data_IF_964098573343
#
_entry.id   IF_964098573343
#
_cell.length_a   1.000
_cell.length_b   1.000
_cell.length_c   1.000
_cell.angle_alpha   90.00
_cell.angle_beta   90.00
_cell.angle_gamma   90.00
#
_symmetry.space_group_name_H-M   'P 1'
#
loop_
_entity.id
_entity.type
_entity.pdbx_description
1 polymer ?
#
# COMPACT_ATOMS: atom_id res chain seq x y z
N UNK A 1 58.90 30.22 69.40
CA UNK A 1 58.78 32.02 69.96
C UNK A 1 57.67 32.98 69.89
N UNK A 2 57.84 34.08 70.10
CA UNK A 2 56.85 34.65 70.16
C UNK A 2 56.05 34.82 68.90
N UNK A 3 54.44 35.10 69.13
CA UNK A 3 53.31 35.91 69.88
C UNK A 3 53.03 37.28 68.82
N UNK A 4 51.62 37.48 68.37
CA UNK A 4 50.79 37.55 69.55
C UNK A 4 49.21 37.36 68.42
N UNK A 5 48.17 37.45 69.58
CA UNK A 5 46.94 37.72 68.78
C UNK A 5 46.71 38.86 68.33
N UNK A 6 45.28 39.75 67.91
CA UNK A 6 43.90 39.48 68.45
C UNK A 6 42.86 40.52 67.94
N UNK A 7 41.60 40.70 67.75
CA UNK A 7 40.87 39.71 68.37
C UNK A 7 38.96 40.48 68.35
N UNK A 8 38.55 38.98 68.18
CA UNK A 8 37.13 39.39 68.37
C UNK A 8 36.19 39.91 66.81
N UNK A 9 35.17 40.15 66.24
CA UNK A 9 33.96 39.86 67.58
C UNK A 9 31.85 39.29 66.57
N UNK A 10 31.51 38.35 67.83
CA UNK A 10 29.62 38.14 66.88
C UNK A 10 29.71 36.78 65.64
N UNK A 11 28.82 36.42 65.05
CA UNK A 11 27.64 35.83 65.88
C UNK A 11 27.09 34.30 64.85
N UNK A 12 26.24 33.60 65.09
CA UNK A 12 25.69 33.04 66.93
C UNK A 12 25.30 31.76 66.87
N UNK A 13 25.17 30.75 67.69
CA UNK A 13 24.90 29.03 67.95
C UNK A 13 23.47 28.88 67.46
N UNK A 14 23.38 27.44 67.23
CA UNK A 14 22.17 26.55 67.09
C UNK A 14 21.91 25.65 67.89
N UNK A 15 21.10 24.42 67.17
CA UNK A 15 20.83 22.98 67.91
C UNK A 15 20.05 22.56 68.96
N UNK A 16 18.82 21.58 68.96
CA UNK A 16 18.24 20.93 70.20
C UNK A 16 17.58 20.26 69.08
N UNK A 17 16.71 18.59 69.25
CA UNK A 17 17.19 17.56 70.40
C UNK A 17 16.49 16.44 70.22
N UNK A 18 17.27 15.35 69.54
CA UNK A 18 16.53 13.81 69.40
C UNK A 18 15.23 13.34 69.65
N UNK A 19 15.23 11.63 69.24
CA UNK A 19 14.13 11.15 69.59
C UNK A 19 13.47 10.04 70.70
N UNK A 20 12.67 10.03 70.96
CA UNK A 20 12.12 8.32 71.16
C UNK A 20 10.76 7.91 71.93
N UNK A 21 10.16 6.54 70.73
CA UNK A 21 9.35 6.08 71.11
C UNK A 21 7.81 6.43 70.86
N UNK A 22 6.56 5.64 70.69
CA UNK A 22 6.23 4.14 70.69
C UNK A 22 5.04 3.54 70.36
N UNK A 23 4.76 1.96 70.05
CA UNK A 23 3.96 1.69 69.09
C UNK A 23 2.93 1.04 70.13
N UNK A 24 1.39 1.20 69.30
CA UNK A 24 -0.01 0.67 70.07
C UNK A 24 -0.69 0.41 68.50
N UNK A 25 -1.37 -0.08 68.00
CA UNK A 25 -2.25 -0.31 66.74
C UNK A 25 -3.82 -0.99 67.57
N UNK A 26 -4.78 -0.16 66.41
CA UNK A 26 -5.76 -0.81 66.32
C UNK A 26 -6.91 -0.11 65.18
N UNK A 27 -7.68 -0.91 64.82
CA UNK A 27 -9.10 -0.48 63.87
C UNK A 27 -9.82 0.50 64.28
N UNK A 28 -10.12 1.31 62.74
CA UNK A 28 -11.62 1.22 62.74
C UNK A 28 -12.27 1.99 61.35
N UNK A 29 -12.95 1.30 60.23
CA UNK A 29 -13.34 1.93 59.52
C UNK A 29 -14.42 2.92 59.35
N UNK A 30 -14.16 3.93 58.61
CA UNK A 30 -15.48 5.06 57.86
C UNK A 30 -15.40 5.60 56.76
N UNK A 31 -16.58 5.67 55.67
CA UNK A 31 -15.96 5.82 55.01
C UNK A 31 -16.78 7.48 54.23
N UNK A 32 -15.83 8.13 53.24
CA UNK A 32 -16.47 8.74 52.57
C UNK A 32 -15.72 9.03 51.32
N UNK A 33 -16.61 8.96 50.35
CA UNK A 33 -15.57 9.16 48.71
C UNK A 33 -14.38 10.60 48.63
N UNK A 34 -13.33 9.86 48.30
CA UNK A 34 -12.22 10.65 47.60
C UNK A 34 -13.18 10.72 45.74
N UNK A 35 -13.15 11.75 45.71
CA UNK A 35 -13.06 12.32 44.23
C UNK A 35 -11.56 11.99 43.96
N UNK A 36 -11.77 11.12 43.65
CA UNK A 36 -10.24 11.32 42.67
C UNK A 36 -10.22 12.44 41.35
N UNK A 37 -10.05 13.17 41.24
CA UNK A 37 -9.47 14.42 40.28
C UNK A 37 -8.77 13.27 39.46
N UNK A 38 -9.20 12.45 38.31
CA UNK A 38 -8.39 11.85 37.63
C UNK A 38 -7.29 12.91 37.10
N UNK A 39 -6.30 12.73 36.84
CA UNK A 39 -5.54 13.40 36.46
C UNK A 39 -5.12 12.81 35.03
N UNK A 40 -5.97 12.50 34.01
CA UNK A 40 -5.41 12.27 32.88
C UNK A 40 -4.27 13.05 32.60
N UNK A 41 -3.30 12.59 32.08
CA UNK A 41 -2.55 12.95 31.24
C UNK A 41 -2.52 13.46 30.15
N UNK A 42 -2.84 14.93 30.23
CA UNK A 42 -3.14 15.32 29.03
C UNK A 42 -1.93 15.64 28.00
N UNK A 43 -1.97 14.03 27.25
CA UNK A 43 -1.15 14.09 26.10
C UNK A 43 -1.47 15.35 24.66
N UNK A 44 -0.94 16.65 24.48
CA UNK A 44 -0.94 17.05 23.70
C UNK A 44 -1.02 16.77 21.64
N UNK A 45 -1.90 16.08 21.95
CA UNK A 45 -2.18 15.95 20.48
C UNK A 45 -2.25 16.79 19.84
N UNK A 46 -1.36 17.09 18.73
CA UNK A 46 -0.99 17.81 17.96
C UNK A 46 -1.69 17.43 16.65
N UNK A 47 -3.35 17.26 16.75
CA UNK A 47 -4.33 17.14 16.03
C UNK A 47 -4.29 18.28 15.26
N UNK A 48 -3.61 18.63 14.49
CA UNK A 48 -3.96 19.94 13.91
C UNK A 48 -5.04 19.57 12.44
N UNK A 49 -5.50 21.00 11.78
CA UNK A 49 -6.93 20.65 11.43
C UNK A 49 -5.69 20.05 10.02
N UNK A 50 -6.11 19.19 10.02
CA UNK A 50 -5.70 18.32 8.69
C UNK A 50 -6.71 18.65 7.69
N UNK A 51 -6.54 19.14 6.24
CA UNK A 51 -7.28 19.39 5.71
C UNK A 51 -7.24 18.24 4.34
N UNK A 52 -8.60 17.57 4.26
CA UNK A 52 -8.33 16.74 3.08
C UNK A 52 -8.63 16.99 1.90
N UNK A 53 -8.43 16.88 0.32
CA UNK A 53 -9.08 16.82 -0.91
C UNK A 53 -9.59 15.73 -0.81
N UNK A 54 -11.20 14.99 -1.38
CA UNK A 54 -11.17 14.41 -1.63
C UNK A 54 -11.88 14.24 -3.20
N UNK A 55 -11.67 13.26 -3.62
CA UNK A 55 -11.90 13.15 -5.61
C UNK A 55 -13.00 12.31 -5.71
N UNK A 56 -14.25 12.73 -6.53
CA UNK A 56 -14.81 12.20 -6.66
C UNK A 56 -15.38 11.47 -7.72
N UNK A 57 -16.20 10.35 -8.52
CA UNK A 57 -16.70 9.67 -9.17
C UNK A 57 -17.00 10.20 -10.80
N UNK A 58 -17.60 11.85 -10.49
CA UNK A 58 -17.93 12.19 -11.72
C UNK A 58 -16.56 13.32 -11.59
N UNK A 59 -15.51 13.29 -11.28
CA UNK A 59 -14.25 14.25 -11.16
C UNK A 59 -13.94 15.50 -11.11
N UNK A 60 -15.24 15.79 -9.69
CA UNK A 60 -15.18 16.93 -9.06
C UNK A 60 -14.52 16.82 -8.02
N UNK A 61 -13.92 17.83 -7.48
CA UNK A 61 -13.03 17.68 -5.97
C UNK A 61 -13.80 18.45 -5.43
N UNK A 62 -13.58 18.22 -3.88
CA UNK A 62 -13.95 18.95 -2.80
C UNK A 62 -12.79 19.10 -2.02
N UNK A 63 -12.79 19.91 -0.90
CA UNK A 63 -12.00 20.11 0.66
C UNK A 63 -12.63 20.60 1.49
N UNK A 64 -11.99 20.05 2.55
CA UNK A 64 -12.55 20.01 3.74
C UNK A 64 -11.79 19.33 5.11
N UNK A 65 -11.97 19.18 6.22
CA UNK A 65 -11.45 18.69 7.54
C UNK A 65 -13.03 17.40 7.82
N UNK A 66 -11.93 16.29 7.83
CA UNK A 66 -12.91 14.98 8.16
C UNK A 66 -13.03 14.79 9.30
N UNK A 67 -14.96 14.43 9.71
CA UNK A 67 -15.58 14.66 10.78
C UNK A 67 -15.52 13.12 10.67
N UNK A 68 -16.57 12.34 9.62
CA UNK A 68 -16.31 10.88 9.78
C UNK A 68 -16.31 9.73 8.40
N UNK A 69 -16.05 8.39 8.78
CA UNK A 69 -16.48 7.77 7.60
C UNK A 69 -16.94 6.85 7.74
N UNK A 70 -18.03 6.06 6.97
CA UNK A 70 -18.78 4.95 7.24
C UNK A 70 -18.69 4.00 5.95
N UNK A 71 -19.39 2.86 6.02
CA UNK A 71 -19.49 2.18 4.56
C UNK A 71 -20.89 2.65 3.64
N UNK A 72 -20.82 3.99 4.34
CA UNK A 72 -22.62 4.68 3.69
C UNK A 72 -21.95 6.32 2.73
N UNK A 73 -21.46 7.19 3.75
CA UNK A 73 -21.65 8.34 3.77
C UNK A 73 -19.40 8.41 4.39
N UNK A 74 -18.92 9.54 3.25
CA UNK A 74 -18.62 10.40 4.40
C UNK A 74 -18.79 11.95 4.99
N UNK A 75 -18.60 12.13 5.91
CA UNK A 75 -18.89 13.52 6.20
C UNK A 75 -17.83 14.40 6.38
N UNK A 76 -17.77 15.47 6.11
CA UNK A 76 -16.82 16.22 6.00
C UNK A 76 -17.53 17.51 6.15
N UNK A 77 -16.41 18.71 6.89
CA UNK A 77 -16.77 20.36 7.44
C UNK A 77 -15.84 21.09 6.58
N UNK A 78 -16.25 22.26 5.67
CA UNK A 78 -16.03 22.84 5.11
C UNK A 78 -16.72 23.93 4.69
N UNK A 79 -15.60 25.45 5.06
CA UNK A 79 -16.30 26.89 5.53
C UNK A 79 -17.31 26.24 6.49
N UNK A 80 -16.65 26.16 7.86
CA UNK A 80 -18.00 25.88 8.92
C UNK A 80 -18.76 24.52 8.69
N UNK A 81 -19.43 24.67 7.29
CA UNK A 81 -20.72 23.83 6.85
C UNK A 81 -20.45 22.46 7.01
N UNK A 82 -21.17 21.59 7.19
CA UNK A 82 -20.76 19.87 7.49
C UNK A 82 -21.58 19.62 5.96
N UNK A 83 -20.99 19.28 5.10
CA UNK A 83 -20.86 18.53 3.64
C UNK A 83 -21.19 16.81 3.96
N UNK A 84 -22.14 15.99 3.48
CA UNK A 84 -22.39 14.86 3.45
C UNK A 84 -22.14 13.77 2.01
N UNK A 85 -20.93 13.16 1.88
CA UNK A 85 -20.89 12.29 0.65
C UNK A 85 -21.07 11.02 0.22
N UNK A 86 -21.65 10.50 -0.33
CA UNK A 86 -22.09 9.30 -0.35
C UNK A 86 -20.97 7.92 -1.01
N UNK A 87 -20.60 6.98 0.36
CA UNK A 87 -18.56 6.59 -0.05
C UNK A 87 -19.03 5.58 -1.18
N UNK A 88 -19.71 5.37 -1.67
CA UNK A 88 -19.28 4.95 -3.37
C UNK A 88 -19.39 6.00 -4.47
N UNK A 89 -19.44 6.96 -4.10
CA UNK A 89 -19.19 8.29 -5.29
C UNK A 89 -17.89 8.53 -5.02
N UNK A 90 -16.80 8.98 -3.34
CA UNK A 90 -15.76 8.60 -3.19
C UNK A 90 -14.96 8.33 -4.15
N UNK A 91 -13.89 8.62 -4.95
CA UNK A 91 -12.62 7.73 -5.66
C UNK A 91 -11.43 8.18 -4.66
N UNK A 92 -10.50 9.17 -3.93
CA UNK A 92 -10.03 9.44 -3.04
C UNK A 92 -10.30 10.54 -1.90
N UNK A 93 -9.36 10.36 -1.04
CA UNK A 93 -9.34 11.03 0.13
C UNK A 93 -7.71 11.29 0.57
N UNK A 94 -7.36 12.31 0.09
CA UNK A 94 -5.94 12.51 0.21
C UNK A 94 -5.52 14.03 1.19
N UNK A 95 -4.47 13.82 2.04
CA UNK A 95 -4.41 14.67 3.29
C UNK A 95 -3.12 16.37 2.58
N UNK A 96 -3.70 17.26 3.02
CA UNK A 96 -3.36 18.30 2.31
C UNK A 96 -2.85 19.98 3.51
N UNK A 97 -1.24 20.18 3.28
CA UNK A 97 -0.43 19.05 2.77
C UNK A 97 -0.42 17.57 3.31
N UNK A 98 0.61 17.26 1.98
CA UNK A 98 1.06 15.76 2.61
C UNK A 98 1.84 16.08 4.07
N UNK A 99 1.58 14.77 4.81
CA UNK A 99 2.47 15.10 6.27
C UNK A 99 3.96 14.27 5.65
N UNK A 100 5.06 15.22 6.53
CA UNK A 100 5.94 14.64 6.07
C UNK A 100 6.90 13.35 6.39
N UNK A 101 7.84 13.17 5.27
CA UNK A 101 8.32 11.31 5.27
C UNK A 101 9.13 11.71 6.35
N UNK A 102 8.34 10.87 7.54
CA UNK A 102 9.17 10.45 8.69
C UNK A 102 10.00 9.10 8.16
N UNK A 103 11.37 8.99 8.26
CA UNK A 103 11.90 8.18 8.74
C UNK A 103 11.71 7.09 9.76
N UNK A 104 11.47 5.50 9.53
CA UNK A 104 11.30 5.03 10.15
C UNK A 104 12.55 3.59 10.64
N UNK A 105 12.54 3.08 11.77
CA UNK A 105 14.02 2.28 11.74
C UNK A 105 13.35 0.42 11.22
N UNK A 106 12.01 0.42 11.58
CA UNK A 106 11.35 -0.79 11.32
C UNK A 106 10.29 -0.46 10.24
N UNK A 107 10.04 -1.61 9.27
CA UNK A 107 9.48 -1.64 8.32
C UNK A 107 8.61 -3.66 8.41
N UNK A 108 7.78 -3.57 8.65
CA UNK A 108 6.90 -4.76 8.39
C UNK A 108 6.02 -5.10 7.17
N UNK A 109 6.31 -6.45 6.74
CA UNK A 109 5.69 -6.84 5.46
C UNK A 109 4.45 -8.22 5.74
N UNK A 110 3.27 -7.36 6.00
CA UNK A 110 2.08 -8.77 5.81
C UNK A 110 2.09 -9.72 4.66
N UNK A 111 1.20 -10.93 5.08
CA UNK A 111 1.66 -12.11 4.21
C UNK A 111 0.54 -11.99 3.07
N UNK A 112 -0.59 -10.79 2.95
CA UNK A 112 -1.47 -10.14 1.72
C UNK A 112 -0.29 -8.75 1.31
N UNK A 113 1.01 -9.04 1.72
CA UNK A 113 1.67 -7.87 1.01
C UNK A 113 1.70 -6.38 1.07
N UNK A 114 0.65 -5.55 2.31
CA UNK A 114 0.40 -5.00 3.03
C UNK A 114 1.90 -4.36 4.00
N UNK A 115 2.50 -3.19 3.85
CA UNK A 115 3.21 -3.00 5.07
C UNK A 115 2.89 -1.77 5.72
N UNK A 116 3.70 -1.92 7.06
CA UNK A 116 3.59 -0.82 7.98
C UNK A 116 4.93 -1.04 8.62
N UNK A 117 5.44 0.72 8.79
CA UNK A 117 6.43 1.20 9.51
C UNK A 117 6.10 1.64 10.86
N UNK A 118 7.25 1.61 11.47
CA UNK A 118 7.19 1.72 13.05
C UNK A 118 8.36 2.15 13.37
N UNK A 119 8.69 2.69 14.49
CA UNK A 119 9.72 3.44 15.79
C UNK A 119 10.47 1.66 16.02
N UNK A 120 9.63 0.59 17.03
CA UNK A 120 10.46 -0.42 17.61
C UNK A 120 8.95 -1.58 17.05
N UNK A 121 9.85 -3.20 17.15
CA UNK A 121 9.09 -3.86 16.89
C UNK A 121 9.66 -5.27 17.88
N UNK A 122 8.64 -5.87 18.59
CA UNK A 122 8.71 -7.29 19.33
C UNK A 122 8.15 -8.34 18.73
N UNK A 123 8.38 -9.33 19.41
CA UNK A 123 7.56 -10.82 19.34
C UNK A 123 7.46 -11.43 20.46
N UNK A 124 6.37 -11.63 21.01
CA UNK A 124 6.18 -12.54 22.32
C UNK A 124 5.43 -13.97 22.23
N UNK A 125 5.42 -14.79 22.09
CA UNK A 125 4.49 -15.89 22.42
C UNK A 125 4.50 -16.08 20.19
N UNK A 126 2.66 -15.45 20.22
CA UNK A 126 1.97 -15.34 18.95
C UNK A 126 1.29 -14.35 18.59
N UNK A 127 2.52 -12.92 19.38
CA UNK A 127 1.81 -11.47 18.84
C UNK A 127 3.22 -10.79 18.36
N UNK A 128 2.96 -10.06 17.16
CA UNK A 128 4.34 -9.16 17.30
C UNK A 128 3.46 -7.95 17.39
N UNK A 129 4.09 -6.95 18.04
CA UNK A 129 3.93 -5.67 18.54
C UNK A 129 4.60 -4.65 17.74
N UNK A 130 4.17 -4.00 17.19
CA UNK A 130 4.61 -2.94 16.14
C UNK A 130 4.41 -1.25 17.03
N UNK A 131 5.51 -0.66 17.12
CA UNK A 131 5.12 0.67 17.78
C UNK A 131 5.82 1.82 17.18
N UNK A 132 4.30 2.70 16.80
CA UNK A 132 4.28 3.55 16.08
C UNK A 132 4.09 4.58 16.51
N UNK A 133 5.10 5.94 16.61
CA UNK A 133 4.65 7.40 16.87
C UNK A 133 4.01 6.93 18.29
N UNK A 134 4.57 6.47 19.08
CA UNK A 134 3.52 6.26 20.73
C UNK A 134 2.29 5.03 20.59
N UNK A 135 2.14 4.80 19.21
CA UNK A 135 0.58 3.73 18.91
C UNK A 135 1.04 2.36 19.17
N UNK A 136 0.70 0.91 19.98
CA UNK A 136 1.04 0.08 20.00
C UNK A 136 -0.10 -0.72 18.84
N UNK A 137 0.53 -1.20 17.52
CA UNK A 137 -0.08 -2.30 16.43
C UNK A 137 0.07 -3.49 16.83
N UNK A 138 -0.83 -4.46 17.67
CA UNK A 138 -0.28 -5.88 17.70
C UNK A 138 -0.78 -6.59 16.63
N UNK A 139 -0.48 -7.55 16.15
CA UNK A 139 -0.55 -8.54 14.92
C UNK A 139 0.30 -10.42 15.08
N UNK A 140 -0.65 -11.06 14.73
CA UNK A 140 -0.69 -11.93 15.09
C UNK A 140 0.56 -12.72 14.19
N UNK A 141 1.68 -13.95 14.55
CA UNK A 141 3.23 -13.78 13.89
C UNK A 141 2.44 -14.70 12.38
N UNK A 142 1.39 -15.10 12.62
CA UNK A 142 0.95 -16.04 11.04
C UNK A 142 0.56 -14.98 10.05
N UNK A 143 0.15 -13.58 10.78
CA UNK A 143 0.35 -12.83 9.51
C UNK A 143 1.07 -11.86 9.39
N UNK A 144 2.27 -11.63 9.74
CA UNK A 144 3.78 -11.33 9.54
C UNK A 144 4.40 -12.24 8.40
N UNK A 145 4.93 -11.33 6.98
CA UNK A 145 5.72 -12.47 6.57
C UNK A 145 7.50 -11.91 6.38
N UNK A 146 8.39 -10.20 6.57
CA UNK A 146 9.05 -10.10 6.80
C UNK A 146 8.89 -8.85 7.73
N UNK A 147 10.36 -8.67 8.78
CA UNK A 147 10.80 -7.37 9.18
C UNK A 147 11.80 -6.87 8.43
N UNK A 148 12.14 -5.77 8.29
CA UNK A 148 13.37 -5.51 7.76
C UNK A 148 13.92 -4.18 9.11
N UNK A 149 15.46 -4.12 9.33
CA UNK A 149 15.91 -2.78 10.18
C UNK A 149 17.10 -2.43 9.58
N UNK A 150 16.35 -0.98 9.34
CA UNK A 150 16.73 0.00 8.72
C UNK A 150 18.13 0.40 9.08
N UNK A 151 18.95 0.71 8.66
CA UNK A 151 20.59 0.81 9.45
C UNK A 151 20.52 2.84 9.89
N UNK A 152 20.37 3.20 8.23
CA UNK A 152 20.07 4.78 8.96
C UNK A 152 19.13 5.52 7.63
N UNK A 153 18.71 6.96 7.83
CA UNK A 153 18.17 7.94 6.80
C UNK A 153 18.73 8.08 5.59
N UNK A 154 20.36 7.78 5.90
CA UNK A 154 20.95 8.41 4.51
C UNK A 154 21.32 7.14 3.50
N UNK A 155 20.97 5.79 3.71
CA UNK A 155 21.50 5.14 2.84
C UNK A 155 20.37 4.12 2.03
N UNK A 156 19.57 4.48 2.13
CA UNK A 156 18.14 4.33 1.24
C UNK A 156 18.41 3.50 0.36
N UNK A 157 19.33 3.87 -0.71
CA UNK A 157 19.79 2.96 -2.13
C UNK A 157 20.84 2.14 -1.99
N UNK A 158 22.06 1.60 -1.51
CA UNK A 158 23.31 1.38 -1.81
C UNK A 158 23.61 -0.08 -1.04
N UNK A 159 22.67 -0.36 0.06
CA UNK A 159 23.56 -1.67 1.01
C UNK A 159 22.48 -2.86 1.59
N UNK A 160 20.94 -2.03 1.86
CA UNK A 160 20.46 -2.68 3.01
C UNK A 160 19.25 -3.37 2.23
N UNK A 161 19.00 -4.08 0.78
CA UNK A 161 17.96 -4.88 0.12
C UNK A 161 18.46 -6.18 -0.36
N UNK A 162 18.37 -7.03 1.32
CA UNK A 162 18.94 -8.13 1.21
C UNK A 162 16.92 -9.18 0.64
N UNK A 163 16.37 -8.62 0.41
CA UNK A 163 14.96 -8.95 0.07
C UNK A 163 15.96 -9.97 -1.28
N UNK A 164 16.05 -9.19 -1.97
CA UNK A 164 16.55 -9.97 -3.91
C UNK A 164 17.13 -11.29 -3.52
N UNK A 165 17.70 -11.56 -2.16
CA UNK A 165 18.27 -12.68 -2.00
C UNK A 165 17.09 -13.77 -1.26
N UNK A 166 15.68 -13.70 -1.14
CA UNK A 166 15.33 -14.77 -0.48
C UNK A 166 14.86 -16.00 -0.81
N UNK A 167 14.81 -17.22 -0.13
CA UNK A 167 15.12 -18.17 -0.92
C UNK A 167 13.95 -18.39 -1.47
N UNK A 168 13.96 -18.63 -3.24
CA UNK A 168 12.58 -19.29 -3.66
C UNK A 168 11.77 -20.69 -2.99
N UNK A 169 12.28 -21.60 -1.86
CA UNK A 169 11.88 -22.29 -1.48
C UNK A 169 12.67 -22.34 0.32
N UNK A 170 12.36 -21.90 1.23
CA UNK A 170 12.59 -21.84 2.56
C UNK A 170 12.66 -23.01 3.10
N UNK A 171 13.13 -23.78 3.39
CA UNK A 171 13.04 -25.07 4.46
C UNK A 171 12.50 -24.88 6.08
N UNK A 172 12.95 -23.44 6.48
CA UNK A 172 12.73 -22.74 7.94
C UNK A 172 12.31 -21.24 7.59
N UNK A 173 12.10 -20.61 9.12
CA UNK A 173 12.39 -19.17 9.29
C UNK A 173 13.74 -19.28 8.60
N UNK A 174 14.10 -17.54 8.33
CA UNK A 174 15.36 -17.08 7.92
C UNK A 174 15.83 -15.88 8.22
N UNK A 175 16.70 -15.69 9.22
CA UNK A 175 17.61 -14.55 9.68
C UNK A 175 18.16 -13.86 8.62
N UNK A 176 18.54 -12.69 7.97
CA UNK A 176 19.01 -12.60 7.51
C UNK A 176 20.27 -11.31 8.50
N UNK A 177 21.67 -11.69 8.39
CA UNK A 177 22.71 -11.34 9.04
C UNK A 177 23.39 -10.40 7.99
N UNK A 178 23.87 -9.36 8.75
CA UNK A 178 24.86 -8.19 8.11
C UNK A 178 27.03 -8.85 8.19
N UNK A 179 26.99 -9.28 7.04
CA UNK A 179 28.31 -9.02 6.81
C UNK A 179 29.11 -7.92 6.11
N UNK A 180 30.23 -8.02 5.95
CA UNK A 180 31.11 -6.67 5.57
C UNK A 180 30.70 -6.44 3.59
N UNK A 181 30.48 -7.40 3.15
CA UNK A 181 30.04 -7.59 1.77
C UNK A 181 28.65 -8.25 1.55
N UNK A 182 27.78 -7.79 2.06
CA UNK A 182 26.39 -8.15 1.76
C UNK A 182 25.73 -8.97 3.28
N UNK A 183 25.64 -9.96 3.10
CA UNK A 183 24.06 -11.28 3.84
C UNK A 183 24.73 -12.71 4.44
N UNK A 184 24.39 -12.99 5.34
CA UNK A 184 24.35 -14.25 5.73
C UNK A 184 22.86 -14.93 5.83
N UNK A 185 22.39 -15.67 5.36
CA UNK A 185 21.17 -16.00 5.82
C UNK A 185 21.24 -17.69 6.31
N UNK A 186 20.37 -17.15 7.71
CA UNK A 186 20.64 -18.27 8.53
C UNK A 186 19.21 -18.68 8.47
N UNK A 187 19.07 -20.36 8.33
CA UNK A 187 17.64 -21.11 8.13
C UNK A 187 17.59 -21.28 9.52
N UNK A 188 16.06 -21.10 10.57
CA UNK A 188 16.07 -21.80 11.79
C UNK A 188 14.97 -21.25 12.15
N UNK A 189 14.09 -21.22 13.53
CA UNK A 189 13.02 -20.71 13.95
C UNK A 189 13.01 -19.77 14.79
N UNK A 190 11.74 -18.60 14.38
CA UNK A 190 11.91 -17.25 15.27
C UNK A 190 11.42 -17.50 16.04
N UNK A 191 11.89 -17.27 17.34
CA UNK A 191 11.03 -17.67 18.64
C UNK A 191 10.72 -16.06 19.80
N UNK A 192 11.17 -15.12 19.18
CA UNK A 192 11.32 -13.78 20.05
C UNK A 192 11.93 -12.71 19.53
N UNK A 193 11.44 -11.49 19.46
CA UNK A 193 12.23 -10.57 19.58
C UNK A 193 12.06 -9.17 20.00
N UNK A 194 13.07 -8.49 20.62
CA UNK A 194 13.85 -7.89 21.71
C UNK A 194 14.33 -6.10 21.26
N UNK A 195 14.22 -5.62 22.38
CA UNK A 195 15.13 -4.16 21.73
C UNK A 195 16.76 -4.68 21.38
N UNK A 196 17.15 -5.26 21.97
CA UNK A 196 18.22 -5.76 21.62
C UNK A 196 19.01 -7.10 20.81
N UNK A 197 18.31 -8.19 21.15
CA UNK A 197 18.13 -9.50 20.27
C UNK A 197 17.11 -10.06 19.21
N UNK A 198 17.07 -11.33 18.64
CA UNK A 198 16.45 -11.70 17.94
C UNK A 198 16.71 -13.08 18.99
N UNK A 199 16.00 -14.06 19.23
CA UNK A 199 15.76 -15.00 19.70
C UNK A 199 15.80 -15.92 18.89
N UNK A 200 16.46 -16.92 18.13
CA UNK A 200 15.80 -18.15 17.24
C UNK A 200 16.47 -19.47 17.67
N UNK A 201 15.47 -20.25 17.15
CA UNK A 201 16.03 -21.82 17.62
C UNK A 201 16.41 -22.41 15.95
N UNK A 202 17.88 -23.15 16.55
CA UNK A 202 18.57 -23.80 15.54
C UNK A 202 19.68 -24.86 16.52
N UNK A 203 18.91 -26.30 15.56
CA UNK A 203 20.19 -27.22 15.89
C UNK A 203 19.30 -27.66 17.13
N UNK A 204 18.58 -27.28 17.73
CA UNK A 204 17.73 -27.62 18.99
C UNK A 204 18.24 -26.28 20.30
N UNK A 205 18.64 -25.83 19.95
CA UNK A 205 19.90 -24.35 20.49
C UNK A 205 19.19 -23.30 20.72
N UNK A 206 18.70 -22.60 21.72
CA UNK A 206 18.06 -21.16 21.47
C UNK A 206 19.28 -20.28 21.47
N UNK A 207 19.52 -19.35 20.59
CA UNK A 207 20.28 -18.61 19.99
C UNK A 207 19.78 -17.26 19.93
N UNK A 208 20.56 -16.34 21.74
CA UNK A 208 20.28 -14.97 21.35
C UNK A 208 21.44 -14.00 20.11
N UNK A 209 20.54 -13.49 19.07
CA UNK A 209 21.49 -13.08 17.79
C UNK A 209 20.86 -11.42 18.08
N UNK A 210 22.08 -10.24 18.33
CA UNK A 210 22.11 -9.13 18.58
C UNK A 210 21.43 -8.45 16.97
N UNK A 211 20.63 -7.49 17.65
CA UNK A 211 19.44 -7.12 16.58
C UNK A 211 20.34 -6.00 16.05
N UNK A 212 21.00 -5.20 15.92
CA UNK A 212 22.27 -4.42 15.45
C UNK A 212 23.08 -5.40 14.49
N UNK A 213 23.09 -6.56 14.24
CA UNK A 213 23.77 -7.76 13.32
C UNK A 213 22.83 -7.84 12.29
N UNK A 214 21.38 -7.53 12.57
CA UNK A 214 20.57 -8.40 11.50
C UNK A 214 19.64 -7.20 10.42
N UNK A 215 19.53 -7.31 9.32
CA UNK A 215 18.96 -6.60 8.40
C UNK A 215 17.57 -7.04 8.56
N UNK A 216 17.02 -7.58 8.46
CA UNK A 216 15.75 -8.16 8.80
C UNK A 216 15.73 -10.02 8.78
N UNK A 217 14.41 -10.41 8.53
CA UNK A 217 13.65 -11.57 9.24
C UNK A 217 12.58 -11.86 8.30
N UNK A 218 12.54 -13.08 7.52
CA UNK A 218 11.27 -13.93 6.98
C UNK A 218 10.91 -15.45 7.27
N UNK A 219 9.71 -15.30 7.62
CA UNK A 219 9.06 -16.07 7.98
C UNK A 219 8.35 -16.93 7.16
N UNK A 220 8.89 -18.59 7.30
CA UNK A 220 8.12 -18.98 6.34
C UNK A 220 6.51 -19.26 6.29
N UNK A 221 6.02 -18.89 5.40
CA UNK A 221 4.27 -18.52 5.27
C UNK A 221 4.08 -18.84 4.04
N UNK A 222 3.29 -19.59 3.54
CA UNK A 222 2.58 -19.34 2.15
C UNK A 222 1.85 -17.91 2.01
N UNK A 223 2.47 -17.25 1.04
CA UNK A 223 2.56 -16.41 0.20
C UNK A 223 1.27 -16.70 -0.25
N UNK A 224 0.07 -16.44 -0.29
CA UNK A 224 -1.44 -16.48 -0.78
C UNK A 224 -1.13 -15.47 -2.18
N UNK A 225 -1.68 -15.71 -3.70
CA UNK A 225 -1.66 -15.26 -4.61
C UNK A 225 -2.93 -13.98 -4.40
N UNK A 226 -3.39 -13.36 -3.11
CA UNK A 226 -4.01 -12.49 -2.97
C UNK A 226 -4.70 -11.15 -3.91
N UNK A 227 -5.27 -11.41 -4.68
CA UNK A 227 -5.21 -10.46 -5.43
C UNK A 227 -6.09 -9.76 -5.05
N UNK A 228 -6.31 -8.56 -5.29
CA UNK A 228 -7.41 -7.46 -4.20
C UNK A 228 -8.77 -8.18 -4.25
N UNK A 229 -9.35 -7.75 -2.81
CA UNK A 229 -10.44 -8.38 -2.45
C UNK A 229 -11.47 -7.25 -2.86
N UNK A 230 -12.62 -7.37 -3.98
CA UNK A 230 -13.44 -6.49 -4.40
C UNK A 230 -14.03 -6.30 -3.42
N UNK A 231 -13.65 -4.58 -3.25
CA UNK A 231 -14.41 -3.00 -2.62
C UNK A 231 -13.42 -2.93 -1.30
N UNK A 232 -12.23 -3.60 -1.45
CA UNK A 232 -11.39 -3.27 -0.44
C UNK A 232 -10.53 -1.32 -1.13
N UNK A 233 -10.36 -0.48 0.12
CA UNK A 233 -9.71 0.19 0.41
C UNK A 233 -7.83 0.67 0.40
N UNK A 234 -7.30 0.75 -0.85
CA UNK A 234 -6.26 1.01 -0.32
C UNK A 234 -5.58 2.24 0.30
N UNK A 235 -4.97 1.77 1.48
CA UNK A 235 -4.37 2.95 3.28
C UNK A 235 -2.95 3.47 2.22
N UNK A 236 -2.75 4.35 2.29
CA UNK A 236 -1.28 5.41 2.58
C UNK A 236 -0.78 5.46 3.54
N UNK A 237 -0.01 5.23 3.98
CA UNK A 237 0.86 5.61 5.81
C UNK A 237 1.59 6.52 5.42
N UNK A 238 1.86 7.40 6.44
CA UNK A 238 3.58 7.62 6.50
C UNK A 238 4.56 6.55 6.85
N UNK A 239 4.82 6.07 5.53
CA UNK A 239 5.72 4.68 5.64
C UNK A 239 4.84 3.42 5.70
N UNK A 240 3.82 3.79 4.99
CA UNK A 240 3.37 2.45 4.98
C UNK A 240 2.31 1.99 3.78
N UNK A 241 1.33 1.27 3.41
CA UNK A 241 0.56 1.37 2.83
C UNK A 241 -0.37 -0.33 2.95
N UNK A 242 -1.81 -0.29 3.15
CA UNK A 242 -2.61 -1.69 3.60
C UNK A 242 -3.63 -1.77 2.87
N UNK A 243 -4.14 -2.71 2.47
CA UNK A 243 -5.42 -3.34 1.72
C UNK A 243 -6.17 -3.56 2.66
N UNK A 244 -6.83 -2.70 3.54
CA UNK A 244 -8.29 -2.89 4.00
C UNK A 244 -9.61 -3.45 3.32
N UNK A 245 -10.03 -4.35 4.35
CA UNK A 245 -11.62 -4.41 3.29
C UNK A 245 -12.37 -2.66 3.39
N UNK A 246 -12.62 -2.18 4.81
CA UNK A 246 -13.32 -1.26 5.30
C UNK A 246 -12.60 -0.40 6.26
N UNK A 247 -12.89 0.89 6.08
CA UNK A 247 -12.17 1.83 6.77
C UNK A 247 -13.29 2.83 7.33
N UNK A 248 -13.09 2.44 8.76
CA UNK A 248 -14.43 3.47 9.65
C UNK A 248 -13.21 4.67 10.33
N UNK A 249 -13.94 6.09 10.61
CA UNK A 249 -13.30 7.39 10.61
C UNK A 249 -14.22 7.69 12.07
N UNK A 250 -14.08 7.94 13.11
CA UNK A 250 -14.66 8.58 14.52
C UNK A 250 -13.43 9.42 15.21
N UNK A 251 -14.21 10.57 15.34
CA UNK A 251 -13.66 11.68 16.15
C UNK A 251 -11.84 11.29 16.52
N UNK A 252 -11.20 11.66 15.35
CA UNK A 252 -9.73 11.33 15.17
C UNK A 252 -9.37 10.18 14.80
N UNK A 253 -10.09 9.28 15.41
CA UNK A 253 -9.69 7.67 15.27
C UNK A 253 -9.86 6.80 14.50
N UNK A 254 -9.17 5.98 13.51
CA UNK A 254 -9.44 5.54 12.40
C UNK A 254 -9.26 3.91 12.37
N UNK A 255 -10.39 2.85 12.54
CA UNK A 255 -10.22 1.77 12.70
C UNK A 255 -9.93 1.22 11.07
N UNK A 256 -8.89 0.35 10.78
CA UNK A 256 -9.04 -0.02 9.31
C UNK A 256 -9.19 -1.84 9.79
N UNK A 257 -10.69 -2.24 9.13
CA UNK A 257 -10.78 -3.71 8.97
C UNK A 257 -9.69 -4.57 7.86
N UNK A 258 -9.26 -5.74 7.88
CA UNK A 258 -7.99 -5.42 7.46
C UNK A 258 -8.59 -7.71 7.09
N UNK A 259 -7.90 -8.39 6.01
CA UNK A 259 -8.56 -8.83 5.30
C UNK A 259 -8.22 -10.31 6.42
N UNK A 260 -7.45 -10.84 7.29
CA UNK A 260 -7.22 -12.43 8.04
C UNK A 260 -6.52 -12.00 9.54
N UNK A 261 -6.58 -10.65 9.69
CA UNK A 261 -6.16 -10.23 11.22
C UNK A 261 -7.32 -9.26 12.04
N UNK A 262 -7.51 -8.67 13.05
CA UNK A 262 -8.12 -8.02 13.93
C UNK A 262 -8.10 -6.55 13.37
N UNK A 263 -8.93 -5.83 13.30
CA UNK A 263 -8.83 -4.16 12.73
C UNK A 263 -7.93 -3.59 14.04
N UNK A 264 -6.82 -2.64 12.90
CA UNK A 264 -5.92 -2.22 12.92
C UNK A 264 -6.60 -0.76 14.19
N UNK A 265 -5.85 -0.19 14.96
CA UNK A 265 -6.76 1.89 15.32
C UNK A 265 -5.17 2.35 15.16
N UNK A 266 -5.56 3.47 14.35
CA UNK A 266 -4.34 4.85 14.10
C UNK A 266 -5.09 6.16 14.03
N UNK A 267 -4.49 7.13 14.22
CA UNK A 267 -4.93 8.64 13.92
C UNK A 267 -5.09 9.17 12.34
N UNK A 268 -6.14 9.65 12.82
CA UNK A 268 -6.19 10.15 11.25
C UNK A 268 -5.42 11.03 10.69
N UNK A 269 -4.20 11.13 11.60
CA UNK A 269 -2.94 11.72 11.17
C UNK A 269 -2.23 10.93 10.64
N UNK A 270 -1.65 9.73 11.15
CA UNK A 270 -1.48 8.69 10.15
C UNK A 270 -1.57 8.42 8.56
N UNK A 271 -2.65 8.88 8.22
CA UNK A 271 -3.58 8.86 6.87
C UNK A 271 -3.37 9.42 6.36
N UNK A 272 -2.04 9.19 4.76
CA UNK A 272 -1.70 10.35 3.78
C UNK A 272 -2.99 9.73 2.80
N UNK A 273 -3.49 9.06 2.57
CA UNK A 273 -4.13 8.96 1.66
C UNK A 273 -5.34 7.54 2.01
N UNK A 274 -6.46 7.30 1.21
CA UNK A 274 -7.72 6.30 1.61
C UNK A 274 -8.22 6.37 0.00
N UNK A 275 -7.57 5.39 -1.11
CA UNK A 275 -8.29 4.93 -2.30
C UNK A 275 -8.95 4.10 -2.42
N UNK A 276 -10.45 4.76 -2.24
CA UNK A 276 -11.34 3.65 -2.69
C UNK A 276 -11.88 2.64 -4.13
N UNK A 277 -10.54 3.43 -5.26
CA UNK A 277 -11.05 2.49 -6.59
C UNK A 277 -10.31 1.44 -6.45
N UNK A 278 -9.26 1.01 -5.38
CA UNK A 278 -8.14 0.14 -5.59
C UNK A 278 -9.16 -1.34 -5.85
N UNK A 279 -10.09 -1.64 -4.84
CA UNK A 279 -11.19 -2.93 -5.16
C UNK A 279 -12.65 -2.49 -5.70
N UNK A 280 -12.46 -1.55 -6.12
CA UNK A 280 -13.86 -0.88 -7.30
C UNK A 280 -13.72 -0.92 -8.68
N UNK A 281 -11.86 -1.37 -8.78
CA UNK A 281 -10.82 -1.46 -9.85
C UNK A 281 -10.87 -2.47 -10.69
N UNK A 282 -10.70 -3.49 -11.54
CA UNK A 282 -10.02 -4.57 -11.98
C UNK A 282 -9.28 -3.94 -13.46
N UNK A 283 -8.06 -4.49 -13.04
CA UNK A 283 -7.13 -4.00 -14.39
C UNK A 283 -7.28 -5.40 -15.02
N UNK A 284 -6.98 -5.10 -16.60
CA UNK A 284 -7.10 -6.14 -17.72
C UNK A 284 -5.71 -6.47 -17.96
N UNK A 285 -4.61 -5.92 -17.13
CA UNK A 285 -3.01 -6.03 -17.01
C UNK A 285 -3.08 -7.37 -16.25
N UNK A 286 -3.60 -7.17 -15.36
CA UNK A 286 -3.66 -7.82 -14.43
C UNK A 286 -4.59 -9.59 -14.20
N UNK A 287 -6.00 -9.29 -14.29
CA UNK A 287 -6.74 -10.28 -14.64
C UNK A 287 -6.65 -10.82 -16.00
N UNK A 288 -6.46 -12.41 -15.36
CA UNK A 288 -5.85 -13.21 -16.70
C UNK A 288 -6.86 -13.48 -17.54
N UNK A 289 -6.80 -13.42 -18.83
CA UNK A 289 -8.20 -13.49 -19.74
C UNK A 289 -8.22 -14.97 -19.96
N UNK A 290 -10.04 -14.84 -20.34
CA UNK A 290 -10.33 -16.76 -19.98
C UNK A 290 -9.87 -16.81 -21.20
N UNK A 291 -9.60 -16.39 -22.48
CA UNK A 291 -9.05 -16.74 -24.02
C UNK A 291 -8.17 -15.88 -24.34
N UNK A 292 -7.35 -16.23 -25.33
CA UNK A 292 -6.17 -15.67 -26.14
C UNK A 292 -5.79 -16.12 -27.16
N UNK A 293 -6.16 -15.40 -28.58
CA UNK A 293 -6.22 -16.52 -29.93
C UNK A 293 -5.36 -15.46 -30.32
N UNK A 294 -3.99 -15.79 -31.30
CA UNK A 294 -3.08 -15.19 -32.02
C UNK A 294 -2.99 -16.10 -33.56
N UNK A 295 -3.14 -15.48 -33.95
CA UNK A 295 -2.42 -15.56 -35.62
C UNK A 295 -2.08 -14.88 -36.64
N UNK A 296 -0.66 -14.94 -35.99
CA UNK A 296 0.01 -14.00 -37.01
C UNK A 296 0.39 -13.93 -38.84
N UNK A 297 0.63 -12.59 -39.04
CA UNK A 297 1.22 -12.88 -40.60
C UNK A 297 1.86 -13.74 -41.05
N UNK A 298 2.43 -13.71 -40.35
CA UNK A 298 3.85 -15.16 -41.26
C UNK A 298 3.44 -16.50 -40.09
N UNK A 299 2.58 -17.22 -40.30
CA UNK A 299 1.75 -17.95 -39.34
C UNK A 299 2.82 -19.69 -39.47
N UNK A 300 3.16 -19.61 -40.19
CA UNK A 300 4.88 -20.66 -40.26
C UNK A 300 5.89 -20.02 -39.25
N UNK A 301 5.93 -19.07 -38.78
CA UNK A 301 6.66 -18.93 -37.69
C UNK A 301 6.46 -18.95 -36.39
N UNK A 302 5.12 -19.00 -36.29
CA UNK A 302 3.72 -19.34 -34.91
C UNK A 302 4.34 -20.60 -34.62
N UNK A 303 4.45 -21.52 -35.99
CA UNK A 303 5.10 -22.88 -35.73
C UNK A 303 6.14 -23.44 -35.18
N UNK A 304 7.33 -22.16 -35.10
CA UNK A 304 8.56 -22.76 -34.61
C UNK A 304 8.47 -22.63 -33.45
N UNK A 305 9.03 -23.67 -32.70
CA UNK A 305 9.56 -23.78 -31.48
C UNK A 305 9.79 -22.84 -30.82
N UNK A 306 9.16 -21.93 -29.15
CA UNK A 306 10.05 -20.97 -28.82
C UNK A 306 9.46 -19.42 -29.41
N UNK A 307 9.14 -19.31 -30.79
CA UNK A 307 8.59 -18.37 -31.41
C UNK A 307 7.15 -17.56 -30.96
N UNK A 308 6.29 -18.73 -30.67
CA UNK A 308 5.17 -18.21 -30.45
C UNK A 308 4.64 -17.11 -29.48
N UNK A 309 5.44 -16.98 -28.48
CA UNK A 309 5.56 -16.10 -27.14
C UNK A 309 5.90 -14.65 -27.45
N UNK A 310 6.86 -14.40 -28.92
CA UNK A 310 7.25 -12.99 -29.45
C UNK A 310 5.41 -12.64 -30.19
N UNK A 311 4.69 -13.30 -30.13
CA UNK A 311 3.59 -12.65 -31.06
C UNK A 311 2.11 -12.47 -30.03
N UNK A 312 2.61 -12.96 -28.64
CA UNK A 312 1.68 -12.69 -27.64
C UNK A 312 1.60 -11.48 -27.40
N UNK A 313 -0.03 -10.93 -26.84
CA UNK A 313 -0.15 -9.93 -25.69
C UNK A 313 0.91 -9.54 -25.05
N UNK A 314 1.28 -8.42 -24.54
CA UNK A 314 2.82 -8.01 -23.37
C UNK A 314 1.89 -7.53 -22.41
N UNK A 315 1.96 -7.90 -21.43
CA UNK A 315 1.29 -6.78 -19.98
C UNK A 315 2.78 -6.37 -19.71
N UNK A 316 2.64 -4.87 -19.89
CA UNK A 316 4.06 -4.22 -18.78
C UNK A 316 3.31 -3.36 -17.27
N UNK A 317 4.27 -3.95 -16.69
CA UNK A 317 3.47 -3.26 -14.94
C UNK A 317 3.24 -4.80 -14.08
N UNK A 318 3.78 -4.64 -13.39
CA UNK A 318 2.96 -5.46 -11.78
C UNK A 318 4.21 -5.38 -11.11
N UNK A 319 4.27 -5.40 -9.79
CA UNK A 319 4.89 -4.62 -8.40
C UNK A 319 4.69 -3.37 -8.66
N UNK A 320 5.33 -2.61 -7.54
CA UNK A 320 5.43 -1.19 -7.40
C UNK A 320 7.15 -0.86 -7.54
N UNK A 321 7.09 0.31 -8.67
CA UNK A 321 8.63 0.67 -8.88
C UNK A 321 8.64 1.05 -7.65
N UNK A 322 9.58 0.25 -6.94
CA UNK A 322 10.55 0.70 -5.84
C UNK A 322 11.17 2.18 -5.46
N UNK A 323 11.82 2.36 -7.13
CA UNK A 323 12.36 3.70 -7.47
C UNK A 323 11.84 4.62 -7.54
N UNK A 324 10.47 4.91 -7.51
CA UNK A 324 9.10 5.66 -7.59
C UNK A 324 9.34 5.60 -8.86
N UNK A 325 9.69 5.34 -9.79
CA UNK A 325 9.44 5.45 -11.50
C UNK A 325 8.26 4.96 -11.55
N UNK A 326 7.11 5.52 -11.82
CA UNK A 326 5.57 5.06 -12.16
C UNK A 326 5.70 4.65 -13.58
N UNK A 327 6.16 3.33 -13.75
CA UNK A 327 5.52 2.24 -14.88
C UNK A 327 4.09 2.66 -15.07
N UNK A 328 3.41 3.08 -16.32
CA UNK A 328 2.25 3.36 -16.18
C UNK A 328 1.68 1.50 -17.11
N UNK A 329 1.13 1.15 -16.26
CA UNK A 329 0.35 -0.15 -16.40
C UNK A 329 -0.36 -0.33 -17.79
N UNK A 330 0.57 -1.27 -18.97
CA UNK A 330 -0.27 -0.92 -20.10
C UNK A 330 -0.46 -2.98 -20.72
N UNK A 331 -1.01 -2.45 -21.22
CA UNK A 331 -1.25 -3.93 -22.29
C UNK A 331 -0.83 -3.77 -23.91
N UNK A 332 0.49 -4.25 -24.49
CA UNK A 332 0.47 -4.59 -25.41
C UNK A 332 -0.18 -5.48 -26.98
N UNK A 333 -0.77 -5.05 -27.26
CA UNK A 333 -1.88 -6.00 -28.39
C UNK A 333 -1.23 -5.94 -30.34
N UNK A 334 -0.70 -7.18 -30.15
CA UNK A 334 -0.43 -7.23 -31.73
C UNK A 334 -1.54 -7.45 -32.96
N UNK A 335 -1.89 -7.04 -34.03
CA UNK A 335 -2.71 -7.35 -35.04
C UNK A 335 -3.22 -9.09 -34.88
N UNK A 336 -3.93 -9.38 -35.60
CA UNK A 336 -4.33 -10.72 -35.43
C UNK A 336 -4.13 -11.69 -34.32
N UNK A 337 -4.70 -10.50 -32.90
CA UNK A 337 -5.47 -11.03 -31.58
C UNK A 337 -6.68 -11.00 -31.37
N UNK A 338 -6.85 -11.88 -30.91
CA UNK A 338 -8.15 -11.87 -30.13
C UNK A 338 -8.13 -11.92 -28.48
N UNK A 339 -8.32 -11.40 -27.45
CA UNK A 339 -7.90 -11.21 -26.16
C UNK A 339 -9.80 -11.21 -25.20
N UNK A 340 -9.92 -12.42 -24.57
CA UNK A 340 -11.11 -11.99 -23.87
C UNK A 340 -11.43 -12.47 -22.91
N UNK A 341 -12.06 -11.54 -21.75
CA UNK A 341 -12.31 -12.15 -20.28
C UNK A 341 -13.89 -11.63 -19.95
N UNK A 342 -13.46 -12.93 -18.85
CA UNK A 342 -14.85 -12.67 -17.87
C UNK A 342 -14.64 -11.84 -17.21
N UNK A 343 -15.59 -10.49 -17.09
CA UNK A 343 -15.43 -9.74 -16.44
C UNK A 343 -16.45 -9.66 -15.36
N UNK A 344 -16.34 -8.71 -13.89
CA UNK A 344 -17.93 -9.02 -12.77
C UNK A 344 -18.96 -8.92 -13.34
N UNK A 345 -19.90 -9.42 -12.77
CA UNK A 345 -21.27 -8.96 -13.07
C UNK A 345 -21.75 -7.88 -12.26
N UNK A 346 -21.22 -6.98 -11.60
CA UNK A 346 -21.33 -5.85 -10.51
C UNK A 346 -20.51 -5.00 -11.56
N UNK A 347 -19.81 -5.06 -12.97
CA UNK A 347 -19.16 -3.98 -14.05
C UNK A 347 -19.76 -2.84 -14.80
N UNK A 348 -19.26 -1.48 -14.09
CA UNK A 348 -20.21 -0.72 -15.13
C UNK A 348 -19.23 0.26 -16.34
N UNK A 349 -17.98 0.19 -16.33
CA UNK A 349 -17.55 0.85 -17.02
C UNK A 349 -16.60 0.46 -17.57
N UNK A 350 -15.63 -0.01 -18.39
CA UNK A 350 -14.21 0.21 -19.55
C UNK A 350 -13.94 1.71 -19.78
N UNK A 351 -12.53 1.66 -19.13
CA UNK A 351 -12.32 2.73 -18.91
C UNK A 351 -10.30 2.45 -19.56
N UNK A 352 -9.79 3.18 -20.94
CA UNK A 352 -8.30 2.80 -20.51
C UNK A 352 -8.07 4.41 -21.86
N UNK A 353 -6.59 4.41 -22.06
CA UNK A 353 -6.23 4.98 -23.18
C UNK A 353 -5.76 4.27 -23.95
N UNK A 354 -6.49 3.61 -25.78
CA UNK A 354 -5.23 2.75 -26.88
C UNK A 354 -4.68 3.57 -27.29
N UNK A 355 -3.68 3.34 -28.25
CA UNK A 355 -2.85 4.24 -28.77
C UNK A 355 -2.25 3.19 -29.52
N UNK A 356 -1.51 3.69 -30.95
CA UNK A 356 -0.74 3.24 -31.71
C UNK A 356 0.45 2.97 -31.22
N UNK A 357 1.33 2.44 -30.73
CA UNK A 357 2.94 2.17 -30.09
C UNK A 357 3.64 2.81 -31.33
N UNK A 358 4.59 3.57 -30.45
CA UNK A 358 5.55 4.24 -31.90
C UNK A 358 6.86 3.40 -31.96
N UNK A 359 7.08 2.15 -31.49
CA UNK A 359 8.23 0.95 -31.29
C UNK A 359 8.03 0.46 -32.95
N UNK A 360 7.10 0.72 -33.65
CA UNK A 360 6.74 -0.09 -34.76
C UNK A 360 6.14 1.10 -35.91
N UNK A 361 7.79 1.89 -36.36
CA UNK A 361 7.59 2.66 -37.70
C UNK A 361 6.50 3.19 -38.06
N UNK A 362 6.05 3.21 -39.13
CA UNK A 362 4.63 3.32 -39.82
C UNK A 362 3.84 1.87 -39.98
N UNK A 363 2.45 2.22 -39.14
CA UNK A 363 1.89 1.60 -39.48
C UNK A 363 0.42 1.58 -38.87
N UNK A 364 -0.40 1.01 -39.07
CA UNK A 364 -2.53 0.67 -39.04
C UNK A 364 -3.13 -0.96 -38.23
N UNK A 365 -3.81 -0.23 -37.93
CA UNK A 365 -4.72 -1.53 -36.68
C UNK A 365 -6.01 -1.19 -36.27
N UNK A 366 -6.98 -2.16 -37.07
CA UNK A 366 -8.34 -2.24 -36.74
C UNK A 366 -8.15 -2.81 -35.46
N UNK A 367 -8.77 -1.87 -34.20
CA UNK A 367 -9.46 -2.65 -33.06
C UNK A 367 -10.68 -2.53 -32.97
N UNK A 368 -11.64 -3.09 -32.35
CA UNK A 368 -12.81 -3.44 -32.37
C UNK A 368 -13.30 -3.86 -30.29
N UNK A 369 -14.27 -3.42 -29.70
CA UNK A 369 -14.36 -4.09 -28.83
C UNK A 369 -15.70 -4.79 -28.27
N UNK A 370 -16.04 -5.51 -28.46
CA UNK A 370 -16.93 -6.50 -27.87
C UNK A 370 -17.34 -6.87 -26.35
N UNK A 371 -19.12 -6.87 -26.05
CA UNK A 371 -19.87 -7.49 -24.82
C UNK A 371 -20.94 -8.60 -25.27
N UNK A 372 -20.51 -9.56 -24.83
CA UNK A 372 -21.61 -10.26 -24.93
C UNK A 372 -21.50 -10.80 -26.53
N UNK A 373 -20.40 -10.79 -27.28
CA UNK A 373 -20.25 -10.99 -28.40
C UNK A 373 -20.80 -9.95 -29.64
N UNK A 374 -21.38 -8.95 -28.67
CA UNK A 374 -22.24 -7.44 -29.38
C UNK A 374 -20.66 -6.61 -29.57
N UNK A 375 -20.60 -6.08 -30.78
CA UNK A 375 -19.63 -4.90 -30.72
C UNK A 375 -20.02 -3.38 -30.50
N UNK A 376 -19.74 -2.70 -29.52
CA UNK A 376 -20.14 -1.50 -29.06
C UNK A 376 -18.69 -0.57 -30.23
N UNK A 377 -17.85 -0.69 -30.31
CA UNK A 377 -16.59 0.14 -30.42
C UNK A 377 -15.85 -0.63 -31.57
N UNK A 378 -15.79 0.22 -32.83
CA UNK A 378 -14.63 0.06 -34.12
C UNK A 378 -13.46 1.40 -34.21
N UNK A 379 -12.63 0.99 -33.88
CA UNK A 379 -11.41 2.46 -34.31
C UNK A 379 -10.38 1.72 -35.09
N UNK A 380 -10.62 2.41 -36.25
CA UNK A 380 -8.78 2.09 -36.87
C UNK A 380 -7.58 3.15 -36.29
N UNK A 381 -6.29 3.04 -35.69
CA UNK A 381 -5.21 3.35 -35.11
C UNK A 381 -4.22 3.48 -36.80
N UNK A 382 -3.93 4.70 -36.86
CA UNK A 382 -2.94 5.11 -38.13
C UNK A 382 -1.82 5.81 -37.71
N UNK A 383 -1.13 5.70 -38.42
CA UNK A 383 0.03 6.56 -37.91
C UNK A 383 0.39 7.63 -40.17
N UNK A 384 -0.23 8.90 -39.72
CA UNK A 384 0.06 9.27 -41.03
C UNK A 384 -0.37 11.08 -41.10
N UNK A 385 -0.36 11.84 -42.24
CA UNK A 385 -0.82 12.76 -42.31
C UNK A 385 -2.90 13.05 -42.76
N UNK A 386 -3.56 13.30 -42.03
CA UNK A 386 -4.76 12.52 -41.67
C UNK A 386 -5.17 12.42 -40.30
N UNK A 387 -4.33 11.31 -40.10
CA UNK A 387 -5.08 10.82 -38.68
C UNK A 387 -4.79 12.12 -37.10
N UNK A 388 -6.31 12.45 -36.92
CA UNK A 388 -6.49 13.51 -35.83
C UNK A 388 -6.13 13.03 -34.16
N UNK A 389 -5.75 14.09 -33.40
CA UNK A 389 -5.40 13.55 -31.96
C UNK A 389 -6.81 14.29 -31.27
N UNK A 390 -7.99 14.38 -32.04
CA UNK A 390 -8.63 14.95 -31.19
C UNK A 390 -9.69 14.14 -30.39
N UNK A 391 -9.48 14.09 -28.73
CA UNK A 391 -9.95 13.18 -28.16
C UNK A 391 -11.60 13.42 -27.46
N UNK A 392 -12.16 13.59 -28.48
CA UNK A 392 -13.67 14.21 -27.70
C UNK A 392 -14.62 13.75 -29.22
N UNK A 393 -14.38 12.84 -30.00
CA UNK A 393 -15.31 12.89 -31.41
C UNK A 393 -16.09 11.22 -31.19
N UNK A 394 -17.63 11.10 -31.40
CA UNK A 394 -17.63 9.41 -31.85
C UNK A 394 -17.62 9.36 -33.08
N UNK A 395 -16.02 9.56 -34.10
CA UNK A 395 -16.36 9.51 -35.30
C UNK A 395 -16.13 8.11 -36.42
N UNK A 396 -17.01 7.67 -36.48
CA UNK A 396 -16.84 6.31 -36.42
C UNK A 396 -15.88 6.33 -37.71
N UNK A 397 -15.86 6.81 -39.18
CA UNK A 397 -15.19 6.49 -39.93
C UNK A 397 -13.51 7.32 -39.93
N UNK A 398 -13.06 8.21 -38.73
CA UNK A 398 -11.65 8.57 -38.89
C UNK A 398 -10.29 7.52 -38.65
N UNK A 399 -9.22 7.64 -39.29
CA UNK A 399 -8.25 7.15 -38.28
C UNK A 399 -7.75 7.72 -37.40
N UNK A 400 -7.06 7.79 -35.87
CA UNK A 400 -6.51 8.31 -34.87
C UNK A 400 -4.89 8.01 -34.51
N UNK A 401 -4.28 8.97 -33.91
CA UNK A 401 -2.91 7.90 -32.83
C UNK A 401 -3.75 7.31 -32.33
N UNK A 402 -5.18 8.07 -31.27
CA UNK A 402 -4.87 7.18 -29.90
C UNK A 402 -6.51 8.28 -29.43
N UNK A 403 -6.73 7.25 -28.45
CA UNK A 403 -8.28 7.81 -27.96
C UNK A 403 -8.24 7.31 -26.68
N UNK A 404 -8.79 8.41 -25.65
CA UNK A 404 -9.52 7.75 -24.70
C UNK A 404 -10.88 7.22 -24.67
N UNK A 405 -11.06 5.78 -24.13
CA UNK A 405 -12.11 5.64 -24.09
C UNK A 405 -12.91 4.88 -23.13
N UNK A 406 -14.48 4.67 -22.78
CA UNK A 406 -15.00 4.98 -21.52
C UNK A 406 -16.49 4.83 -22.34
N UNK A 407 -16.34 3.12 -21.87
CA UNK A 407 -17.88 2.78 -23.03
C UNK A 407 -18.67 1.90 -21.01
N UNK A 408 -19.65 1.85 -21.49
CA UNK A 408 -20.33 1.01 -20.25
C UNK A 408 -20.27 -0.25 -20.49
N UNK A 409 -19.60 -0.96 -19.81
CA UNK A 409 -20.35 -2.50 -19.57
C UNK A 409 -21.68 -3.09 -19.04
N UNK A 410 -22.29 -2.71 -18.07
CA UNK A 410 -23.46 -2.93 -17.24
C UNK A 410 -24.70 -4.44 -17.84
N UNK A 411 -23.65 -5.02 -16.98
CA UNK A 411 -24.98 -6.17 -16.95
C UNK A 411 -23.92 -7.27 -18.16
N UNK A 412 -22.69 -7.20 -18.66
CA UNK A 412 -22.08 -8.19 -19.82
C UNK A 412 -21.49 -8.60 -18.88
N UNK A 413 -21.14 -10.22 -19.63
CA UNK A 413 -20.60 -11.34 -18.69
C UNK A 413 -18.91 -11.35 -19.53
N UNK A 414 -18.81 -10.94 -20.37
CA UNK A 414 -17.64 -11.24 -22.04
C UNK A 414 -17.09 -10.05 -21.94
N UNK A 415 -15.87 -9.76 -21.58
CA UNK A 415 -15.62 -8.37 -22.25
C UNK A 415 -14.23 -9.21 -23.68
N UNK A 416 -14.24 -8.44 -25.08
CA UNK A 416 -13.55 -8.89 -25.77
C UNK A 416 -13.05 -7.64 -26.28
N UNK A 417 -11.60 -8.17 -26.74
CA UNK A 417 -10.90 -7.02 -27.39
C UNK A 417 -10.04 -7.86 -28.71
N UNK A 418 -10.49 -7.31 -30.06
CA UNK A 418 -9.60 -7.87 -30.89
C UNK A 418 -8.90 -6.82 -31.83
N UNK A 419 -7.65 -7.05 -31.99
CA UNK A 419 -6.86 -6.16 -32.59
C UNK A 419 -6.30 -6.93 -34.03
N UNK A 420 -6.92 -6.07 -35.29
CA UNK A 420 -6.67 -7.01 -36.70
C UNK A 420 -5.81 -5.72 -37.73
N UNK A 421 -5.86 -5.99 -38.38
CA UNK A 421 -4.60 -4.64 -39.33
C UNK A 421 -5.48 -3.74 -39.79
N UNK A 422 -4.91 -2.76 -39.95
CA UNK A 422 -5.76 -1.37 -40.74
C UNK A 422 -6.49 -1.75 -42.19
N UNK A 423 -7.04 -1.02 -42.71
CA UNK A 423 -7.93 -1.36 -44.06
C UNK A 423 -7.05 -1.56 -45.27
N UNK A 424 -5.35 -1.14 -45.26
CA UNK A 424 -4.58 -1.68 -45.93
C UNK A 424 -3.56 -2.88 -46.08
N UNK A 425 -3.57 -3.44 -44.85
CA UNK A 425 -3.27 -4.41 -44.75
C UNK A 425 -1.48 -4.22 -43.98
N UNK A 426 -1.32 -3.13 -43.76
CA UNK A 426 0.20 -2.80 -43.29
C UNK A 426 0.36 -3.87 -41.86
N UNK A 427 1.37 -4.54 -42.11
CA UNK A 427 1.93 -5.90 -41.36
C UNK A 427 2.33 -5.18 -39.95
N UNK A 428 2.00 -3.85 -39.50
CA UNK A 428 2.52 -3.59 -38.51
C UNK A 428 1.45 -2.47 -37.43
N UNK A 429 1.23 -2.39 -36.39
CA UNK A 429 0.31 -1.77 -35.54
C UNK A 429 -0.07 -2.18 -34.43
N UNK A 430 0.84 -2.35 -33.26
CA UNK A 430 0.56 -2.90 -32.24
C UNK A 430 0.23 -1.67 -31.67
N UNK A 431 -1.40 -2.07 -30.92
CA UNK A 431 -2.27 -1.12 -29.86
C UNK A 431 -1.48 -1.01 -28.58
N UNK A 432 -1.48 -0.45 -27.71
CA UNK A 432 -1.24 0.10 -26.36
C UNK A 432 -2.40 0.58 -25.86
N UNK A 433 -2.75 -0.86 -25.29
CA UNK A 433 -3.60 0.20 -23.70
C UNK A 433 -3.00 0.70 -22.72
N UNK A 434 -3.31 1.76 -22.27
CA UNK A 434 -2.85 2.17 -21.04
C UNK A 434 -4.03 2.42 -19.90
N UNK A 435 -3.25 1.77 -18.45
CA UNK A 435 -4.44 1.68 -17.61
C UNK A 435 -5.97 1.11 -18.02
N UNK A 436 -5.70 -0.28 -18.58
CA UNK A 436 -6.86 -0.48 -19.04
C UNK A 436 -7.79 -1.57 -17.61
N UNK A 437 -8.88 -0.78 -17.93
CA UNK A 437 -9.55 -1.21 -16.27
C UNK A 437 -11.03 -1.29 -16.65
N UNK A 438 -11.59 -2.40 -15.76
CA UNK A 438 -13.13 -1.98 -15.39
C UNK A 438 -13.25 -1.36 -14.23
N UNK A 439 -14.34 -0.49 -14.05
CA UNK A 439 -14.47 0.28 -12.56
C UNK A 439 -16.04 -0.23 -12.48
N UNK A 440 -16.35 -0.66 -11.63
CA UNK A 440 -17.47 -0.96 -10.47
C UNK A 440 -18.39 0.18 -10.07
#
# INVERSE_FOLDING_TARGET
MLSIGNNLIRRGMPYALFMLRGLVVLYAVMLLPRVFADQQDRVEHSGGDSVYRIELSDEKTLSGRVESIDAQELVLRSNEELCRVPIATVRSITQMPLSDEKFWPIELTLVEGSTLCGDQVSLSGNTVSLSRSGTTIDLPSTSVFLVHFHSSQENKMAVDDWRSELPEKPDGDSVFVKRENGFEIVSCAILEISDDSVTILLDEEKIPVKRSKIAGLAWLRPTDDSSPIAGSVLVTLAGGRLLAKAVHVENDTVQIDLTAIDPIHLTLSDIRSLDFTAGRVVSLVSLKPEKVEVEPFFGSLFLIEGFSEYFRPRSVGSAASIDGTATIESLFIQPRTTMTWRIPPDSLLLRTRARLSKDVGQGSALMRILLDDKELMRQVFASGVGATSDQHTNSQNGSVTDLDIRLSVQGARKLQIVVDYGPNGDAGGTIRLEKPRIEK
#
